data_IF_252776606496
#
_entry.id   IF_252776606496
#
_cell.length_a   1.000
_cell.length_b   1.000
_cell.length_c   1.000
_cell.angle_alpha   90.00
_cell.angle_beta   90.00
_cell.angle_gamma   90.00
#
_symmetry.space_group_name_H-M   'P 1'
#
loop_
_entity.id
_entity.type
_entity.pdbx_description
1 polymer ?
#
# COMPACT_ATOMS: atom_id res chain seq x y z
N UNK A 1 3.75 7.67 3.78
CA UNK A 1 2.86 7.52 2.62
C UNK A 1 1.77 6.25 2.74
N UNK A 2 0.85 6.38 3.10
CA UNK A 2 -0.38 5.53 3.43
C UNK A 2 -0.71 5.18 1.96
N UNK A 3 -1.34 4.11 1.31
CA UNK A 3 -2.32 3.91 -0.01
C UNK A 3 -3.16 3.17 0.50
N UNK A 4 -4.41 3.86 0.44
CA UNK A 4 -5.97 3.34 0.39
C UNK A 4 -5.83 2.91 -0.92
N UNK A 5 -5.98 1.47 -1.05
CA UNK A 5 -6.95 1.00 -2.10
C UNK A 5 -7.93 0.58 -2.45
N UNK A 6 -9.46 0.40 -3.32
CA UNK A 6 -10.51 0.59 -3.01
C UNK A 6 -10.80 -0.77 -2.47
N UNK A 7 -10.95 -0.76 -0.90
CA UNK A 7 -11.24 -1.85 -0.25
C UNK A 7 -9.52 -2.45 1.05
N UNK A 8 -8.90 -1.63 0.98
CA UNK A 8 -8.25 -2.56 1.29
C UNK A 8 -6.84 -1.35 1.58
N UNK A 9 -6.60 -1.28 3.41
CA UNK A 9 -5.49 -0.57 4.01
C UNK A 9 -4.20 -1.37 3.86
N UNK A 10 -3.21 -0.80 3.79
CA UNK A 10 -1.69 -1.30 4.20
C UNK A 10 -0.71 -0.69 4.63
N UNK A 11 -0.74 -1.72 5.67
CA UNK A 11 0.40 -0.61 6.68
C UNK A 11 1.33 -1.67 7.23
N UNK A 12 2.73 -0.71 7.48
CA UNK A 12 4.20 -1.64 8.11
C UNK A 12 4.42 -1.88 9.86
N UNK A 13 5.19 -2.49 10.15
CA UNK A 13 5.74 -2.74 11.25
C UNK A 13 5.32 -3.57 12.45
N UNK A 14 6.32 -4.15 13.26
CA UNK A 14 6.06 -5.66 14.01
C UNK A 14 6.43 -4.93 15.78
N UNK A 15 5.35 -6.13 16.53
CA UNK A 15 5.35 -7.06 16.49
C UNK A 15 3.65 -8.23 17.16
N UNK A 16 3.05 -7.40 18.29
CA UNK A 16 2.38 -6.02 18.08
C UNK A 16 1.89 -5.27 16.29
N UNK A 17 2.24 -6.03 15.44
CA UNK A 17 1.51 -6.25 14.03
C UNK A 17 -0.15 -5.18 14.04
N UNK A 18 -0.84 -6.15 14.38
CA UNK A 18 -2.30 -5.23 14.01
C UNK A 18 -2.68 -4.56 14.54
N UNK A 19 -2.15 -4.23 16.33
CA UNK A 19 -2.48 -3.09 17.05
C UNK A 19 -1.54 -2.29 16.69
N UNK A 20 -0.17 -2.44 16.04
CA UNK A 20 0.27 -1.09 15.71
C UNK A 20 -0.05 -0.81 14.65
N UNK A 21 -0.31 -1.89 13.80
CA UNK A 21 -1.16 -0.66 12.07
C UNK A 21 -2.28 -0.25 12.24
N UNK A 22 -3.07 -0.40 13.07
CA UNK A 22 -4.81 0.17 13.63
C UNK A 22 -3.88 1.35 14.66
N UNK A 23 -3.09 1.58 15.48
CA UNK A 23 -2.12 2.70 15.87
C UNK A 23 -2.31 3.66 14.78
N UNK A 24 -1.28 3.03 13.95
CA UNK A 24 -0.35 4.45 12.57
C UNK A 24 -1.55 4.57 12.09
N UNK A 25 -2.47 3.85 11.59
CA UNK A 25 -3.62 3.87 10.79
C UNK A 25 -4.85 5.14 11.09
N UNK A 26 -4.99 5.05 12.85
CA UNK A 26 -6.09 6.27 13.34
C UNK A 26 -5.28 7.25 13.85
N UNK A 27 -4.09 7.32 13.75
CA UNK A 27 -3.00 8.67 14.07
C UNK A 27 -2.87 9.41 12.78
N UNK A 28 -2.17 8.43 11.77
CA UNK A 28 -2.35 9.23 10.41
C UNK A 28 -3.19 9.52 10.07
N UNK A 29 -4.35 9.03 9.50
CA UNK A 29 -5.83 9.32 8.01
C UNK A 29 -7.16 9.12 9.51
N UNK A 30 -6.68 8.88 10.74
CA UNK A 30 -7.80 8.92 11.50
C UNK A 30 -9.00 7.99 11.63
N UNK A 31 -8.31 6.41 10.88
CA UNK A 31 -9.24 5.39 11.12
C UNK A 31 -10.13 5.32 12.08
N UNK A 32 -11.14 4.71 12.08
CA UNK A 32 -11.55 3.60 14.05
C UNK A 32 -11.19 2.59 13.59
N UNK A 33 -10.41 2.19 14.88
CA UNK A 33 -9.78 1.12 15.06
C UNK A 33 -11.15 -0.07 14.75
N UNK A 34 -12.24 -0.08 15.57
CA UNK A 34 -13.21 -0.76 15.38
C UNK A 34 -14.21 -0.96 14.04
N UNK A 35 -13.62 -0.08 12.92
CA UNK A 35 -14.63 -0.02 11.53
C UNK A 35 -13.21 -0.88 10.50
N UNK A 36 -12.47 -1.22 10.89
CA UNK A 36 -11.11 -2.40 10.29
C UNK A 36 -11.73 -3.37 10.42
N UNK A 37 -12.02 -4.20 9.46
CA UNK A 37 -12.05 -5.57 9.87
C UNK A 37 -10.66 -5.99 9.50
N UNK A 38 -9.82 -6.75 9.88
CA UNK A 38 -8.69 -7.28 9.41
C UNK A 38 -8.75 -8.56 8.98
N UNK A 39 -8.11 -8.84 7.57
CA UNK A 39 -8.04 -10.08 6.73
C UNK A 39 -7.15 -10.92 7.48
N UNK A 40 -5.56 -10.33 7.59
CA UNK A 40 -4.44 -11.57 7.38
C UNK A 40 -3.45 -10.12 7.18
N UNK A 41 -2.01 -10.96 7.20
CA UNK A 41 -0.65 -10.38 7.39
C UNK A 41 -0.08 -10.39 6.30
N UNK A 42 0.79 -10.09 5.77
CA UNK A 42 1.17 -10.80 4.13
C UNK A 42 2.79 -11.04 4.87
N UNK A 43 3.23 -11.63 3.74
CA UNK A 43 4.71 -11.93 4.11
C UNK A 43 5.53 -10.72 4.49
N UNK A 44 6.97 -11.04 5.68
CA UNK A 44 7.44 -9.61 6.02
C UNK A 44 8.23 -9.53 4.70
N UNK A 45 8.92 -8.12 4.19
CA UNK A 45 9.74 -7.49 3.61
C UNK A 45 10.73 -6.86 4.33
N UNK A 46 11.77 -6.44 3.57
CA UNK A 46 12.87 -5.63 4.00
C UNK A 46 12.74 -4.24 3.62
N UNK A 47 12.52 -3.60 4.13
CA UNK A 47 12.98 -1.63 4.34
C UNK A 47 14.25 -1.77 2.91
N UNK A 48 14.14 -0.77 1.91
CA UNK A 48 15.20 0.14 1.54
C UNK A 48 16.62 -0.10 2.15
N UNK A 49 16.95 -0.23 2.81
CA UNK A 49 18.81 -0.25 3.55
C UNK A 49 18.95 -1.21 4.13
N UNK A 50 18.37 -2.48 4.13
CA UNK A 50 17.85 -4.09 3.73
C UNK A 50 18.51 -4.02 5.73
N UNK A 51 17.78 -3.01 6.65
CA UNK A 51 18.43 -3.41 8.22
C UNK A 51 16.89 -3.40 9.53
N UNK A 52 15.84 -3.29 8.42
CA UNK A 52 14.58 -3.64 9.37
C UNK A 52 13.57 -3.99 8.68
N UNK A 53 12.97 -5.08 8.98
CA UNK A 53 11.62 -6.23 8.60
C UNK A 53 10.41 -5.33 9.00
N UNK A 54 9.47 -5.58 7.80
CA UNK A 54 8.13 -4.94 8.08
C UNK A 54 7.15 -5.90 7.36
N UNK A 55 5.90 -6.21 8.97
CA UNK A 55 5.50 -6.96 7.98
C UNK A 55 4.04 -6.44 7.39
N UNK A 56 3.66 -6.85 6.72
CA UNK A 56 2.35 -5.75 6.08
C UNK A 56 0.86 -6.68 6.31
N UNK A 57 0.44 -5.46 7.16
CA UNK A 57 -1.09 -5.74 7.67
C UNK A 57 -2.68 -5.54 6.54
N UNK A 58 -3.41 -6.10 6.37
CA UNK A 58 -4.35 -6.27 5.27
C UNK A 58 -5.40 -6.08 5.86
N UNK A 59 -6.30 -5.43 5.99
CA UNK A 59 -7.47 -4.86 6.35
C UNK A 59 -8.52 -4.31 5.32
N UNK A 60 -10.21 -3.89 5.51
CA UNK A 60 -10.68 -3.77 4.68
C UNK A 60 -11.96 -2.69 5.77
N UNK A 61 -12.32 -1.64 4.91
CA UNK A 61 -13.10 -0.72 5.66
C UNK A 61 -14.75 -0.79 4.80
N UNK A 62 -15.36 -0.05 5.54
CA UNK A 62 -16.94 0.14 4.29
C UNK A 62 -16.79 1.39 4.40
N UNK A 63 -17.27 1.66 2.63
CA UNK A 63 -17.38 2.54 1.54
C UNK A 63 -17.29 4.00 2.66
N UNK A 64 -18.21 4.10 3.71
CA UNK A 64 -18.89 5.56 4.84
C UNK A 64 -17.63 5.81 5.49
N UNK A 65 -16.71 4.92 5.57
CA UNK A 65 -15.83 5.46 6.92
C UNK A 65 -14.42 5.45 6.12
N UNK A 66 -14.31 5.49 4.63
CA UNK A 66 -13.61 5.85 3.89
C UNK A 66 -13.57 7.26 3.76
N UNK A 67 -14.66 7.92 3.02
CA UNK A 67 -14.99 8.95 3.08
C UNK A 67 -15.25 9.87 4.26
N UNK A 68 -15.10 9.49 5.39
CA UNK A 68 -14.95 10.40 7.22
C UNK A 68 -13.42 10.42 7.12
N UNK A 69 -12.29 9.97 6.64
CA UNK A 69 -10.75 9.55 7.20
C UNK A 69 -10.15 11.47 7.38
N UNK A 70 -9.66 11.44 7.89
CA UNK A 70 -8.86 13.01 8.65
C UNK A 70 -7.22 12.39 8.86
N UNK A 71 -6.61 13.23 7.61
CA UNK A 71 -5.57 12.95 7.56
C UNK A 71 -4.59 13.94 8.53
N UNK A 72 -3.69 13.51 9.47
CA UNK A 72 -2.95 14.33 9.91
C UNK A 72 -2.07 15.24 8.93
N UNK A 73 -2.24 16.41 9.26
CA UNK A 73 -1.78 17.53 8.04
C UNK A 73 -0.25 17.67 7.96
N UNK A 74 0.23 17.17 8.72
CA UNK A 74 2.00 17.48 8.88
C UNK A 74 2.15 15.98 8.43
N UNK A 75 1.73 15.10 8.36
CA UNK A 75 2.19 13.45 8.34
C UNK A 75 1.58 13.38 6.79
N UNK A 76 0.25 13.52 6.57
CA UNK A 76 -0.04 13.39 5.61
C UNK A 76 -0.72 13.97 4.28
N UNK A 77 -0.01 14.29 3.28
CA UNK A 77 -0.78 15.54 2.61
C UNK A 77 -1.68 14.92 1.62
N UNK A 78 -1.99 13.99 1.18
CA UNK A 78 -3.24 13.33 0.13
C UNK A 78 -4.05 12.10 0.75
N UNK A 79 -4.71 11.93 1.12
CA UNK A 79 -5.48 10.17 0.85
C UNK A 79 -6.34 10.31 -0.87
N UNK A 80 -6.13 9.11 -1.14
CA UNK A 80 -6.88 8.81 -2.16
C UNK A 80 -7.32 6.81 -2.18
N UNK A 81 -8.12 6.83 -3.51
CA UNK A 81 -8.41 5.45 -3.50
C UNK A 81 -8.43 5.02 -4.76
N UNK A 82 -7.66 3.79 -5.14
CA UNK A 82 -7.36 3.85 -6.47
C UNK A 82 -7.86 1.98 -7.06
N UNK A 83 -8.68 2.17 -7.82
CA UNK A 83 -9.58 0.81 -8.19
C UNK A 83 -8.27 -0.42 -8.71
N UNK A 84 -8.87 -1.65 -7.83
CA UNK A 84 -7.60 -2.75 -8.03
C UNK A 84 -8.03 -3.03 -9.07
N UNK A 85 -8.23 -3.36 -10.55
CA UNK A 85 -8.88 -3.78 -11.76
C UNK A 85 -8.04 -2.31 -12.34
N UNK A 86 -7.90 -1.41 -12.18
CA UNK A 86 -7.20 -0.55 -12.50
C UNK A 86 -5.70 -0.68 -12.86
N UNK A 87 -5.40 -1.02 -11.46
CA UNK A 87 -3.87 -1.35 -10.44
C UNK A 87 -3.42 -2.81 -11.67
N UNK A 88 -3.97 -4.02 -11.43
CA UNK A 88 -3.96 -4.96 -12.55
C UNK A 88 -3.53 -4.72 -13.52
N UNK A 89 -4.17 -3.57 -14.42
CA UNK A 89 -3.63 -3.42 -15.60
C UNK A 89 -2.69 -2.46 -16.14
N UNK A 90 -2.74 -1.23 -14.86
CA UNK A 90 -1.76 -0.62 -15.01
C UNK A 90 -0.28 -0.56 -14.21
N UNK A 91 0.44 -1.44 -14.42
CA UNK A 91 1.51 -1.90 -13.62
C UNK A 91 2.89 -2.14 -14.39
N UNK A 92 4.12 -1.82 -14.54
CA UNK A 92 5.47 -1.95 -14.55
C UNK A 92 6.41 -2.08 -13.79
N UNK A 93 7.89 -2.67 -14.02
CA UNK A 93 8.72 -3.14 -13.25
C UNK A 93 10.31 -1.77 -13.22
N UNK A 94 10.67 -1.85 -12.34
CA UNK A 94 11.74 -1.07 -12.14
C UNK A 94 13.00 -1.89 -11.61
N UNK A 95 14.05 -2.41 -12.58
CA UNK A 95 15.27 -2.83 -12.58
C UNK A 95 15.98 -2.53 -11.98
N UNK A 96 17.05 -2.86 -11.01
CA UNK A 96 17.63 -2.28 -10.41
C UNK A 96 19.13 -3.49 -9.97
N UNK A 97 20.17 -2.35 -9.92
CA UNK A 97 21.60 -3.38 -10.28
C UNK A 97 23.03 -2.34 -9.17
N UNK A 98 23.15 -3.25 -8.38
CA UNK A 98 23.82 -3.25 -7.19
C UNK A 98 24.99 -3.45 -7.30
N UNK A 99 26.09 -3.60 -7.72
CA UNK A 99 26.92 -4.36 -7.88
C UNK A 99 26.78 -5.62 -8.64
N UNK A 100 27.16 -6.90 -7.98
CA UNK A 100 26.43 -8.50 -8.69
C UNK A 100 24.98 -8.38 -8.79
N UNK A 101 24.54 -8.04 -7.21
CA UNK A 101 23.22 -7.72 -7.15
C UNK A 101 21.85 -7.27 -7.97
N UNK A 102 21.60 -7.95 -9.02
CA UNK A 102 20.07 -7.60 -9.68
C UNK A 102 18.58 -7.99 -9.42
N UNK A 103 17.63 -6.69 -9.30
CA UNK A 103 16.39 -7.07 -8.97
C UNK A 103 15.47 -6.21 -9.24
N UNK A 104 14.11 -6.46 -9.28
CA UNK A 104 13.33 -5.68 -10.02
C UNK A 104 12.17 -5.46 -8.85
N UNK A 105 12.10 -3.99 -8.74
CA UNK A 105 10.67 -4.37 -8.31
C UNK A 105 9.23 -3.48 -8.97
N UNK A 106 7.96 -3.74 -8.56
CA UNK A 106 6.71 -3.39 -9.33
C UNK A 106 6.58 -1.55 -9.21
N UNK A 107 6.38 -0.79 -10.13
CA UNK A 107 5.67 0.37 -9.82
C UNK A 107 4.17 0.24 -10.66
N UNK A 108 3.21 0.68 -10.01
CA UNK A 108 1.74 0.98 -10.37
C UNK A 108 1.38 2.37 -10.62
N UNK A 109 0.36 2.52 -11.52
CA UNK A 109 -0.17 3.65 -12.01
C UNK A 109 -1.81 3.82 -11.74
N UNK A 110 -2.11 5.06 -11.51
CA UNK A 110 -3.78 4.74 -11.49
C UNK A 110 -4.07 6.42 -11.57
N UNK A 111 -4.84 6.32 -12.77
CA UNK A 111 -5.60 7.66 -13.16
C UNK A 111 -7.12 7.41 -13.19
N UNK A 112 -7.93 6.48 -12.81
CA UNK A 112 -8.92 6.55 -12.33
C UNK A 112 -9.37 6.56 -10.85
N UNK A 113 -8.38 6.95 -10.50
CA UNK A 113 -8.42 7.72 -8.87
C UNK A 113 -9.54 8.53 -7.72
N UNK A 114 -10.02 8.13 -7.35
CA UNK A 114 -11.00 9.33 -6.30
C UNK A 114 -10.30 9.85 -5.03
N UNK A 115 -9.65 11.06 -5.15
CA UNK A 115 -9.02 11.82 -3.76
C UNK A 115 -10.28 11.92 -2.35
N UNK A 116 -10.26 11.38 -1.64
CA UNK A 116 -10.78 11.58 0.00
C UNK A 116 -10.54 12.47 0.58
N UNK A 117 -8.94 13.19 0.81
CA UNK A 117 -8.45 14.59 1.26
C UNK A 117 -7.29 15.04 0.89
N UNK A 118 -7.24 16.31 0.92
CA UNK A 118 -5.80 16.75 0.53
C UNK A 118 -5.48 18.35 1.26
N UNK A 119 -4.21 18.03 1.60
CA UNK A 119 -3.63 19.70 2.21
C UNK A 119 -3.34 20.55 1.16
N UNK A 120 -3.12 19.78 0.20
CA UNK A 120 -3.47 20.87 -1.52
C UNK A 120 -3.99 20.27 -2.62
N UNK A 121 -4.05 22.00 -3.11
CA UNK A 121 -5.12 22.18 -4.30
C UNK A 121 -4.33 21.21 -5.55
N UNK A 122 -3.49 21.35 -5.26
CA UNK A 122 -2.33 20.14 -6.52
C UNK A 122 -3.24 18.73 -6.72
N UNK A 123 -3.86 18.64 -7.88
CA UNK A 123 -4.33 17.14 -8.60
C UNK A 123 -3.56 16.81 -9.14
N UNK A 124 -2.58 15.82 -9.48
CA UNK A 124 -1.99 14.97 -10.47
C UNK A 124 -3.03 14.54 -11.61
N UNK A 125 -2.37 14.07 -12.92
CA UNK A 125 -3.15 13.70 -13.59
C UNK A 125 -2.84 11.82 -13.43
N UNK A 126 -2.45 11.50 -12.81
CA UNK A 126 -1.90 9.91 -12.52
C UNK A 126 -1.13 9.92 -10.91
N UNK A 127 -1.44 9.20 -9.88
CA UNK A 127 -0.63 9.19 -8.80
C UNK A 127 0.32 7.70 -9.00
N UNK A 128 1.76 7.99 -8.69
CA UNK A 128 2.68 6.73 -9.10
C UNK A 128 2.97 6.26 -7.99
N UNK A 129 2.89 4.61 -7.45
CA UNK A 129 2.91 3.83 -6.14
C UNK A 129 4.00 3.06 -6.45
N UNK A 130 5.11 2.92 -6.18
CA UNK A 130 6.51 2.59 -5.91
C UNK A 130 7.18 2.46 -5.00
N UNK A 131 8.56 1.55 -5.03
CA UNK A 131 9.12 1.06 -3.91
C UNK A 131 8.11 0.14 -3.00
N UNK A 132 8.77 0.22 -1.10
CA UNK A 132 7.93 -0.70 -0.63
C UNK A 132 6.43 -1.03 -0.57
N UNK A 133 5.90 0.43 -1.17
CA UNK A 133 4.41 0.42 -1.08
C UNK A 133 3.54 -0.62 -2.43
N UNK A 134 4.56 0.06 -3.33
CA UNK A 134 4.15 -1.30 -4.48
C UNK A 134 4.14 -2.37 -4.58
N UNK A 135 5.66 -3.08 -3.16
CA UNK A 135 6.01 -4.28 -3.67
C UNK A 135 5.02 -4.95 -2.41
N UNK A 136 4.26 -3.89 -1.29
CA UNK A 136 3.10 -4.94 -0.76
C UNK A 136 1.82 -4.90 -1.26
N UNK A 137 1.60 -3.56 -2.13
CA UNK A 137 0.23 -3.91 -3.38
C UNK A 137 0.54 -4.89 -3.87
N UNK A 138 1.78 -5.44 -4.67
CA UNK A 138 2.21 -6.45 -6.06
C UNK A 138 1.83 -8.15 -4.41
N UNK A 139 2.44 -8.30 -3.92
CA UNK A 139 1.42 -9.24 -2.46
C UNK A 139 0.90 -9.13 -1.84
N UNK A 140 -0.23 -8.68 -2.21
CA UNK A 140 -1.31 -8.34 -2.17
C UNK A 140 -2.61 -8.47 -3.21
N UNK A 141 -2.16 -8.08 -4.65
CA UNK A 141 -2.96 -8.62 -5.72
C UNK A 141 -2.61 -9.98 -5.96
N UNK A 142 -1.27 -10.71 -5.90
CA UNK A 142 -1.09 -11.94 -6.40
C UNK A 142 -1.68 -13.13 -5.15
N UNK A 143 -2.37 -12.42 -4.00
CA UNK A 143 -2.87 -13.68 -3.23
C UNK A 143 -4.41 -13.14 -3.30
N UNK A 144 -5.00 -11.69 -3.75
CA UNK A 144 -6.65 -11.56 -3.83
C UNK A 144 -7.32 -11.79 -5.09
N UNK A 145 -6.36 -11.05 -5.85
CA UNK A 145 -6.70 -11.77 -7.38
C UNK A 145 -5.70 -11.89 -8.40
N UNK A 146 -5.74 -12.97 -8.33
CA UNK A 146 -4.50 -14.22 -9.00
C UNK A 146 -5.40 -14.47 -10.48
N UNK A 147 -6.51 -14.22 -10.67
CA UNK A 147 -7.07 -14.34 -11.97
C UNK A 147 -7.05 -12.74 -12.70
N UNK A 148 -6.67 -11.73 -12.06
CA UNK A 148 -6.65 -10.54 -12.97
C UNK A 148 -5.14 -9.89 -13.05
N UNK A 149 -4.21 -10.38 -11.70
CA UNK A 149 -3.42 -9.62 -11.50
C UNK A 149 -2.02 -10.94 -12.05
N UNK A 150 -1.95 -10.96 -13.33
CA UNK A 150 -0.41 -11.55 -13.88
C UNK A 150 0.62 -10.62 -13.48
N UNK A 151 1.49 -11.62 -12.58
CA UNK A 151 2.64 -10.78 -12.27
C UNK A 151 4.18 -11.88 -12.92
N UNK A 152 5.23 -11.02 -13.22
CA UNK A 152 6.43 -11.61 -14.02
C UNK A 152 7.56 -11.41 -13.07
N UNK A 153 7.24 -10.91 -12.00
CA UNK A 153 8.44 -10.94 -11.09
C UNK A 153 8.43 -11.84 -9.88
N UNK A 154 9.14 -12.41 -8.87
CA UNK A 154 8.69 -13.03 -7.84
C UNK A 154 9.84 -11.41 -7.01
N UNK A 155 9.13 -11.13 -5.88
CA UNK A 155 9.79 -10.34 -5.28
C UNK A 155 10.70 -10.50 -4.22
N UNK A 156 11.69 -11.01 -3.87
CA UNK A 156 13.07 -11.87 -3.27
C UNK A 156 12.81 -11.58 -1.97
N UNK A 157 12.29 -12.23 -0.89
CA UNK A 157 11.88 -12.28 0.10
C UNK A 157 13.25 -12.68 1.39
N UNK A 158 13.39 -12.23 2.36
CA UNK A 158 14.65 -12.82 3.05
C UNK A 158 14.26 -14.62 3.68
N UNK A 159 15.02 -14.96 3.73
CA UNK A 159 14.93 -16.41 4.21
C UNK A 159 15.51 -16.07 5.57
#
# INVERSE_FOLDING_TARGET
>A
MVLYLHRIVLYLLNDILFQGALRESAEEIGIDKRSVEIWSRLRPMLTRNLRSIVTPVVGVLPDVEVRSLKPRTHEVQTIFTAPLEELCRNHRYTHFKRGTAEWSLPVFTTSEYTTISSTSEYRPREYRIWGLSAGILHLTLIHLLPALYNSEIEIAVPV
#
